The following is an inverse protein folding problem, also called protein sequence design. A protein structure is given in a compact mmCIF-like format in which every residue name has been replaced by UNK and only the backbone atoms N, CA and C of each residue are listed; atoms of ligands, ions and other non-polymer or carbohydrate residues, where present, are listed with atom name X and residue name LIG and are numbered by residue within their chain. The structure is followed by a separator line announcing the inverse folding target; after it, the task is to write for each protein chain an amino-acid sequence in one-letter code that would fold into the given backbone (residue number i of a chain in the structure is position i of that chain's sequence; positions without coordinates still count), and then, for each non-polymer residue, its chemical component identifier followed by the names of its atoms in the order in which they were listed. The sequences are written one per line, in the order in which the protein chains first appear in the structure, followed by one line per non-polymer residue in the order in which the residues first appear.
data_IF_753923697608
#
_entry.id   IF_753923697608
#
_cell.length_a   1.000
_cell.length_b   1.000
_cell.length_c   1.000
_cell.angle_alpha   90.00
_cell.angle_beta   90.00
_cell.angle_gamma   90.00
#
_symmetry.space_group_name_H-M   'P 1'
#
loop_
_entity.id
_entity.type
_entity.pdbx_description
1 polymer ?
#
# COMPACT_ATOMS: atom_id res chain seq x y z
N UNK A 1 -12.00 -20.33 22.06
CA UNK A 1 -12.71 -19.56 22.51
C UNK A 1 -13.57 -18.56 21.80
N UNK A 2 -14.49 -18.85 21.40
CA UNK A 2 -15.50 -17.70 20.99
C UNK A 2 -15.70 -16.30 21.96
N UNK A 3 -14.78 -15.77 21.29
CA UNK A 3 -15.21 -14.49 21.40
C UNK A 3 -16.51 -13.65 21.03
N UNK A 4 -17.62 -14.35 21.48
CA UNK A 4 -19.05 -13.73 20.78
C UNK A 4 -19.14 -12.39 21.76
N UNK A 5 -19.01 -11.12 20.75
CA UNK A 5 -18.51 -10.10 21.31
C UNK A 5 -20.19 -9.87 21.12
N UNK A 6 -21.14 -9.83 22.35
CA UNK A 6 -22.11 -9.72 22.67
C UNK A 6 -23.19 -8.27 22.13
N UNK A 7 -23.50 -8.41 20.90
CA UNK A 7 -24.06 -6.85 20.44
C UNK A 7 -24.58 -6.22 21.33
N UNK A 8 -24.85 -6.19 22.30
CA UNK A 8 -25.55 -5.26 23.55
C UNK A 8 -23.78 -4.60 24.06
N UNK A 9 -23.22 -5.05 24.19
CA UNK A 9 -21.38 -4.73 24.46
C UNK A 9 -21.34 -3.51 24.10
N UNK A 10 -21.27 -3.70 22.20
CA UNK A 10 -20.44 -2.85 20.96
C UNK A 10 -21.75 -1.97 21.18
N UNK A 11 -22.92 -2.45 20.87
CA UNK A 11 -23.73 -0.84 21.22
C UNK A 11 -23.71 0.13 22.31
N UNK A 12 -23.55 -0.36 23.48
CA UNK A 12 -23.28 0.96 24.77
C UNK A 12 -21.80 0.90 24.64
N UNK A 13 -20.99 0.55 24.25
CA UNK A 13 -19.98 1.11 23.43
C UNK A 13 -19.71 2.07 22.63
N UNK A 14 -20.27 2.15 21.59
CA UNK A 14 -20.61 3.19 20.43
C UNK A 14 -21.50 4.11 21.57
N UNK A 15 -22.45 3.82 22.15
CA UNK A 15 -22.99 4.99 22.68
C UNK A 15 -22.11 6.11 23.89
N UNK A 16 -21.17 5.24 24.63
CA UNK A 16 -20.59 6.07 25.20
C UNK A 16 -19.22 6.35 24.80
N UNK A 17 -18.84 6.21 23.54
CA UNK A 17 -18.12 6.40 22.56
C UNK A 17 -17.98 7.85 21.82
N UNK A 18 -18.96 8.20 21.66
CA UNK A 18 -19.87 9.45 21.78
C UNK A 18 -19.20 10.68 22.42
N UNK A 19 -18.60 10.20 23.65
CA UNK A 19 -18.52 11.25 24.55
C UNK A 19 -17.00 11.40 24.84
N UNK A 20 -16.34 9.97 24.50
CA UNK A 20 -15.02 9.75 24.76
C UNK A 20 -14.06 9.96 23.86
N UNK A 21 -14.51 9.73 22.65
CA UNK A 21 -14.27 9.45 21.14
C UNK A 21 -12.63 10.62 20.92
N UNK A 22 -12.20 10.62 21.08
CA UNK A 22 -10.80 11.59 21.10
C UNK A 22 -9.40 11.57 20.22
N UNK A 23 -9.41 10.19 19.77
CA UNK A 23 -8.18 9.51 19.00
C UNK A 23 -8.59 9.14 17.39
N UNK A 24 -7.65 8.90 16.90
CA UNK A 24 -7.88 8.25 15.38
C UNK A 24 -7.69 6.81 15.75
N UNK A 25 -7.35 6.15 16.72
CA UNK A 25 -7.50 4.77 17.08
C UNK A 25 -9.41 4.29 17.08
N UNK A 26 -9.94 5.49 17.91
CA UNK A 26 -11.14 4.99 18.72
C UNK A 26 -11.95 5.24 16.93
N UNK A 27 -11.83 6.34 16.27
CA UNK A 27 -12.02 6.72 14.78
C UNK A 27 -12.02 5.12 14.10
N UNK A 28 -11.00 4.65 13.64
CA UNK A 28 -10.70 3.70 13.39
C UNK A 28 -11.54 2.42 13.70
N UNK A 29 -12.05 2.09 14.47
CA UNK A 29 -12.87 1.05 15.41
C UNK A 29 -14.37 1.20 14.95
N UNK A 30 -14.41 2.77 14.75
CA UNK A 30 -15.91 3.24 14.90
C UNK A 30 -15.90 2.85 13.12
N UNK A 31 -15.04 3.07 11.93
CA UNK A 31 -15.13 3.14 10.80
C UNK A 31 -15.77 1.51 10.47
N UNK A 32 -14.34 0.14 11.90
CA UNK A 32 -14.41 -1.15 11.22
C UNK A 32 -16.18 -1.85 11.42
N UNK A 33 -16.23 -0.80 12.46
CA UNK A 33 -17.61 -1.37 13.42
C UNK A 33 -19.18 -1.29 12.24
N UNK A 34 -18.81 -0.19 11.83
CA UNK A 34 -19.74 0.72 10.95
C UNK A 34 -19.55 -0.32 9.46
N UNK A 35 -18.29 -0.01 9.08
CA UNK A 35 -18.56 -1.56 7.74
C UNK A 35 -19.08 -2.86 8.18
N UNK A 36 -18.96 -3.49 9.03
CA UNK A 36 -19.39 -4.58 9.87
C UNK A 36 -21.02 -4.92 9.64
N UNK A 37 -20.99 -3.71 10.14
CA UNK A 37 -22.77 -3.80 11.00
C UNK A 37 -23.89 -3.05 9.10
N UNK A 38 -22.36 -3.05 7.94
CA UNK A 38 -23.31 -2.13 6.81
C UNK A 38 -23.12 -3.41 6.02
N UNK A 39 -22.96 -4.53 6.32
CA UNK A 39 -23.06 -5.81 5.32
C UNK A 39 -24.23 -6.27 4.44
N UNK A 40 -24.24 -6.58 3.71
CA UNK A 40 -25.46 -7.34 2.91
C UNK A 40 -26.08 -8.41 3.67
N UNK A 41 -27.08 -8.78 3.52
CA UNK A 41 -27.42 -9.75 4.12
C UNK A 41 -27.14 -11.29 3.65
N UNK A 42 -26.76 -11.19 2.55
CA UNK A 42 -25.83 -12.70 1.54
C UNK A 42 -24.67 -12.67 2.75
N UNK A 43 -23.90 -11.65 3.42
CA UNK A 43 -22.50 -11.39 4.06
C UNK A 43 -22.75 -11.86 5.09
N UNK A 44 -23.60 -11.57 5.64
CA UNK A 44 -24.38 -11.18 7.08
C UNK A 44 -25.02 -12.96 7.59
N UNK A 45 -23.73 -14.07 7.70
CA UNK A 45 -24.55 -15.24 8.19
C UNK A 45 -25.36 -15.28 9.66
N UNK A 46 -25.79 -16.67 9.98
CA UNK A 46 -26.01 -17.00 11.46
C UNK A 46 -25.47 -16.50 12.61
N UNK A 47 -24.03 -16.87 12.03
CA UNK A 47 -22.88 -16.72 13.27
C UNK A 47 -23.23 -14.95 13.53
N UNK A 48 -22.52 -14.18 12.71
CA UNK A 48 -22.35 -13.06 12.47
C UNK A 48 -23.50 -11.88 13.27
N UNK A 49 -25.12 -12.81 12.62
CA UNK A 49 -26.09 -11.94 13.01
C UNK A 49 -26.30 -12.21 14.47
N UNK A 50 -25.90 -13.46 15.37
CA UNK A 50 -26.24 -13.76 16.34
C UNK A 50 -26.63 -12.82 17.49
N UNK A 51 -27.71 -12.57 17.92
CA UNK A 51 -28.22 -11.86 19.31
C UNK A 51 -28.47 -10.22 18.77
N UNK A 52 -28.14 -9.83 17.25
CA UNK A 52 -28.83 -8.33 16.72
C UNK A 52 -29.73 -8.68 16.29
N UNK A 53 -31.02 -7.91 16.69
CA UNK A 53 -32.04 -7.36 16.34
C UNK A 53 -31.71 -6.07 15.29
N UNK A 54 -32.65 -6.41 14.11
CA UNK A 54 -32.59 -5.34 12.78
C UNK A 54 -32.04 -4.05 13.49
N UNK A 55 -33.28 -3.71 14.40
CA UNK A 55 -33.01 -2.68 15.50
C UNK A 55 -32.09 -2.13 16.04
N UNK A 56 -31.30 -2.97 17.07
CA UNK A 56 -30.34 -3.01 17.33
C UNK A 56 -28.61 -2.79 16.61
N UNK A 57 -28.98 -3.26 15.30
CA UNK A 57 -27.88 -3.40 14.39
C UNK A 57 -28.30 -1.88 13.51
N UNK A 58 -28.91 -1.22 13.13
CA UNK A 58 -29.24 0.33 12.87
C UNK A 58 -29.15 0.84 13.60
N UNK A 59 -30.02 1.55 14.94
CA UNK A 59 -29.16 2.42 15.68
C UNK A 59 -27.94 2.15 16.60
N UNK A 60 -26.95 1.20 16.08
CA UNK A 60 -25.39 0.84 16.39
C UNK A 60 -24.96 1.79 15.30
N UNK A 61 -25.34 1.56 13.78
CA UNK A 61 -24.56 1.73 12.56
C UNK A 61 -24.54 3.36 12.50
N UNK A 62 -26.26 3.56 13.06
CA UNK A 62 -26.33 5.38 13.14
C UNK A 62 -25.60 6.06 14.30
N UNK A 63 -25.37 5.49 15.62
CA UNK A 63 -24.47 6.13 16.49
C UNK A 63 -23.11 5.99 15.79
N UNK A 64 -22.31 5.00 15.11
CA UNK A 64 -21.39 5.18 14.86
C UNK A 64 -21.38 6.03 13.86
N UNK A 65 -22.12 6.33 12.80
CA UNK A 65 -22.08 7.61 12.00
C UNK A 65 -22.13 8.18 12.29
N UNK A 66 -22.46 9.01 13.13
CA UNK A 66 -22.81 10.41 14.63
C UNK A 66 -21.64 10.89 15.05
N UNK A 67 -20.36 9.42 15.23
CA UNK A 67 -19.15 9.78 15.49
C UNK A 67 -18.14 10.31 14.15
N UNK A 68 -17.79 9.21 13.52
CA UNK A 68 -17.46 9.03 12.19
C UNK A 68 -17.56 10.68 11.57
N UNK A 69 -19.14 11.43 11.42
CA UNK A 69 -19.11 12.73 10.18
C UNK A 69 -19.33 14.03 11.77
N UNK A 70 -18.32 13.71 12.48
CA UNK A 70 -17.61 15.07 13.68
C UNK A 70 -16.77 15.35 12.60
N UNK A 71 -16.88 17.13 12.52
CA UNK A 71 -15.97 17.68 11.71
C UNK A 71 -14.13 17.90 12.58
N UNK A 72 -13.92 17.52 13.47
CA UNK A 72 -12.99 17.50 13.92
C UNK A 72 -11.70 16.44 13.22
N UNK A 73 -12.56 15.51 13.10
CA UNK A 73 -11.66 14.36 12.70
C UNK A 73 -10.69 14.57 11.35
N UNK A 74 -10.82 15.99 10.67
CA UNK A 74 -9.57 16.22 9.61
C UNK A 74 -8.49 16.59 9.94
N UNK A 75 -8.60 17.18 11.25
CA UNK A 75 -7.22 18.08 12.31
C UNK A 75 -6.62 16.75 12.42
N UNK A 76 -7.35 15.41 13.42
CA UNK A 76 -7.42 14.77 14.45
C UNK A 76 -6.08 14.26 13.17
N UNK A 77 -6.73 13.52 12.00
CA UNK A 77 -5.95 12.70 11.05
C UNK A 77 -4.77 13.14 10.66
N UNK A 78 -4.77 14.73 10.50
CA UNK A 78 -3.43 15.29 10.06
C UNK A 78 -2.38 15.03 11.14
N UNK A 79 -2.73 15.39 12.15
CA UNK A 79 -2.66 15.46 13.40
C UNK A 79 -1.58 14.08 13.93
N UNK A 80 -2.34 13.15 13.84
CA UNK A 80 -1.95 11.85 14.17
C UNK A 80 -0.88 11.22 13.11
N UNK A 81 -0.54 11.90 11.63
CA UNK A 81 0.15 11.35 10.89
C UNK A 81 1.37 12.09 10.91
N UNK A 82 1.03 13.03 11.38
CA UNK A 82 2.04 14.35 11.57
C UNK A 82 2.97 13.64 12.82
N UNK A 83 2.28 13.06 14.06
CA UNK A 83 2.81 13.17 15.48
C UNK A 83 4.08 11.98 15.05
N UNK A 84 4.61 11.24 14.61
CA UNK A 84 5.72 10.42 13.99
C UNK A 84 5.62 9.30 15.20
N UNK A 85 4.29 8.78 15.93
CA UNK A 85 4.11 7.34 16.56
C UNK A 85 3.45 6.85 14.90
N UNK A 86 3.88 5.49 15.32
CA UNK A 86 4.00 4.34 14.16
C UNK A 86 2.35 4.00 14.14
N UNK A 87 1.99 3.41 15.12
CA UNK A 87 0.58 3.77 15.70
C UNK A 87 -0.46 4.48 15.24
N UNK A 88 -0.22 5.98 15.80
CA UNK A 88 -1.10 7.00 15.69
C UNK A 88 -1.38 6.89 13.56
N UNK A 89 -0.03 6.91 13.10
CA UNK A 89 -0.16 7.23 11.44
C UNK A 89 -0.57 5.69 10.96
N UNK A 90 -0.59 4.64 11.54
CA UNK A 90 -1.19 3.75 10.57
C UNK A 90 -2.71 3.66 10.91
N UNK A 91 -3.20 4.62 12.47
CA UNK A 91 -4.64 4.35 11.87
C UNK A 91 -5.20 5.72 11.22
N UNK A 92 -4.22 7.08 11.51
CA UNK A 92 -4.38 7.89 10.74
C UNK A 92 -4.30 7.71 9.12
N UNK A 93 -3.54 7.13 8.55
CA UNK A 93 -3.58 6.75 7.03
C UNK A 93 -4.72 6.53 6.87
N UNK A 94 -5.29 5.18 7.60
CA UNK A 94 -6.18 4.42 7.36
C UNK A 94 -8.09 5.23 7.52
N UNK A 95 -7.76 5.98 8.38
CA UNK A 95 -8.96 6.88 8.75
C UNK A 95 -8.50 8.16 7.26
N UNK A 96 -7.31 8.84 6.99
CA UNK A 96 -7.58 9.53 5.86
C UNK A 96 -8.31 8.96 4.59
N UNK A 97 -8.32 7.77 4.39
CA UNK A 97 -8.78 6.88 3.11
C UNK A 97 -10.12 6.76 2.96
N UNK A 98 -10.96 6.83 4.08
CA UNK A 98 -12.21 6.86 4.58
C UNK A 98 -12.63 7.78 4.85
N UNK A 99 -12.23 8.99 5.17
CA UNK A 99 -12.99 10.38 5.20
C UNK A 99 -12.68 11.21 3.74
N UNK A 100 -11.79 10.55 2.81
CA UNK A 100 -11.41 11.49 1.49
C UNK A 100 -10.71 12.18 1.90
N UNK A 101 -9.71 12.32 2.65
CA UNK A 101 -8.82 13.26 3.15
C UNK A 101 -7.68 13.32 2.13
N UNK A 102 -6.61 13.97 1.25
CA UNK A 102 -5.81 13.93 0.51
C UNK A 102 -4.95 14.26 1.66
N UNK A 103 -3.73 12.83 1.74
CA UNK A 103 -2.69 13.27 2.67
C UNK A 103 -1.40 12.85 1.97
N UNK A 104 -1.45 12.95 0.71
CA UNK A 104 -0.55 12.57 -0.42
C UNK A 104 0.90 13.86 0.06
N UNK A 105 0.96 14.90 0.06
CA UNK A 105 1.75 15.70 0.17
C UNK A 105 2.20 15.46 1.72
N UNK A 106 1.84 15.44 2.85
CA UNK A 106 2.07 14.92 3.65
C UNK A 106 2.90 14.08 4.16
N UNK A 107 2.12 12.59 3.50
CA UNK A 107 3.50 11.37 3.67
C UNK A 107 4.61 11.69 2.84
N UNK A 108 4.52 12.77 1.68
CA UNK A 108 5.66 13.14 0.98
C UNK A 108 7.12 13.58 1.92
N UNK A 109 6.26 14.76 2.22
CA UNK A 109 6.89 15.60 3.36
C UNK A 109 8.22 14.65 4.51
N UNK A 110 6.99 13.48 5.01
CA UNK A 110 7.57 12.49 5.89
C UNK A 110 8.91 11.67 4.89
N UNK A 111 8.53 11.46 3.64
CA UNK A 111 9.23 11.01 3.19
C UNK A 111 10.73 11.42 2.61
N UNK A 112 10.68 12.67 2.20
CA UNK A 112 11.66 13.18 2.51
C UNK A 112 12.91 13.48 3.31
N UNK A 113 12.37 13.90 4.12
CA UNK A 113 13.02 13.48 5.64
C UNK A 113 13.79 12.32 5.93
N UNK A 114 13.29 10.69 5.89
CA UNK A 114 13.82 9.64 5.91
C UNK A 114 12.91 8.82 4.40
N UNK A 115 14.58 8.95 3.45
CA UNK A 115 14.01 8.17 1.98
C UNK A 115 13.93 6.90 2.11
N UNK A 116 14.22 6.16 3.54
CA UNK A 116 14.39 4.58 3.67
C UNK A 116 13.24 3.82 4.03
N UNK A 117 12.05 4.58 3.99
CA UNK A 117 10.81 3.94 4.91
C UNK A 117 9.85 3.61 3.55
N UNK A 118 10.01 2.26 3.61
CA UNK A 118 9.32 1.26 2.70
C UNK A 118 7.42 1.66 2.32
N UNK A 119 7.38 1.68 3.61
CA UNK A 119 5.68 2.10 3.58
C UNK A 119 5.13 3.47 3.09
N UNK A 120 6.10 3.86 2.97
CA UNK A 120 5.23 5.58 2.53
C UNK A 120 5.40 5.39 1.08
N UNK A 121 6.65 4.93 0.27
CA UNK A 121 6.19 4.81 -0.94
C UNK A 121 5.07 3.35 -1.61
N UNK A 122 4.84 2.65 -0.36
CA UNK A 122 3.54 1.89 -0.85
C UNK A 122 2.29 2.69 -0.85
N UNK A 123 2.33 3.58 0.40
CA UNK A 123 1.16 4.71 0.42
C UNK A 123 1.02 5.71 -0.76
N UNK A 124 2.09 6.17 -0.68
CA UNK A 124 2.23 7.24 -1.90
C UNK A 124 1.68 6.48 -3.27
N UNK A 125 2.59 5.36 -3.63
CA UNK A 125 1.98 4.62 -4.95
C UNK A 125 1.02 4.32 -5.05
N UNK A 126 -0.04 4.46 -4.18
CA UNK A 126 -1.68 4.57 -4.26
C UNK A 126 -2.33 5.64 -5.05
N UNK A 127 -1.69 6.50 -5.37
CA UNK A 127 -2.68 7.75 -6.02
C UNK A 127 -2.52 7.39 -7.58
N UNK A 128 -3.31 7.79 -8.28
CA UNK A 128 -3.77 7.88 -9.60
C UNK A 128 -3.06 9.12 -10.53
N UNK A 129 -2.80 9.87 -9.60
CA UNK A 129 -2.27 11.53 -10.86
C UNK A 129 -0.69 10.94 -10.69
N UNK A 130 -0.67 11.05 -12.25
CA UNK A 130 0.59 10.50 -13.00
C UNK A 130 1.49 11.86 -12.34
N UNK A 131 1.42 12.98 -12.35
CA UNK A 131 1.92 13.89 -11.75
C UNK A 131 3.08 13.44 -10.46
N UNK A 132 2.23 13.35 -9.17
CA UNK A 132 2.64 12.50 -8.44
C UNK A 132 3.48 11.50 -8.62
N UNK A 133 3.31 10.64 -9.40
CA UNK A 133 3.95 9.31 -9.51
C UNK A 133 5.43 9.71 -9.77
N UNK A 134 5.50 10.54 -10.98
CA UNK A 134 6.63 11.00 -12.06
C UNK A 134 7.60 11.77 -10.77
N UNK A 135 7.14 12.62 -9.32
CA UNK A 135 7.41 13.38 -8.44
C UNK A 135 8.11 12.52 -7.59
N UNK A 136 7.22 11.02 -6.93
CA UNK A 136 7.80 10.31 -6.27
C UNK A 136 8.60 9.56 -7.02
N UNK A 137 8.95 8.90 -8.12
CA UNK A 137 9.56 8.16 -8.81
C UNK A 137 11.19 8.65 -8.88
N UNK A 138 10.84 9.95 -9.56
CA UNK A 138 12.57 11.03 -9.56
C UNK A 138 12.92 10.93 -8.27
N UNK A 139 12.32 11.30 -6.56
CA UNK A 139 12.64 11.29 -5.74
C UNK A 139 13.26 9.98 -5.36
N UNK A 140 12.59 8.68 -5.63
CA UNK A 140 13.21 7.64 -5.28
C UNK A 140 14.28 7.40 -6.05
N UNK A 141 14.36 7.70 -7.69
CA UNK A 141 16.20 7.43 -8.43
C UNK A 141 17.16 8.40 -8.18
N UNK A 142 16.87 9.35 -7.29
CA UNK A 142 17.71 10.39 -6.62
C UNK A 142 18.02 9.86 -4.96
N UNK A 143 17.59 9.52 -4.40
CA UNK A 143 17.65 9.20 -2.83
C UNK A 143 17.80 7.68 -2.91
N UNK A 144 17.61 6.27 -3.37
CA UNK A 144 17.55 4.87 -3.26
C UNK A 144 18.98 4.71 -4.17
N UNK A 145 19.63 3.98 -3.36
CA UNK A 145 21.11 3.41 -3.86
C UNK A 145 20.75 2.45 -4.71
N UNK A 146 20.54 2.93 -5.68
CA UNK A 146 20.29 1.79 -6.99
C UNK A 146 21.22 1.18 -7.35
N UNK A 147 22.74 1.88 -7.38
CA UNK A 147 24.27 0.98 -6.94
C UNK A 147 24.44 0.02 -6.67
N UNK A 148 24.04 -0.06 -5.14
CA UNK A 148 23.90 -1.11 -4.37
C UNK A 148 23.09 -2.39 -4.43
N UNK A 149 21.50 -1.99 -5.00
CA UNK A 149 20.62 -2.80 -5.23
C UNK A 149 20.74 -3.26 -6.00
N UNK A 150 21.67 -3.30 -7.55
CA UNK A 150 21.62 -3.37 -8.99
C UNK A 150 22.99 -4.32 -8.86
N UNK A 151 23.11 -4.75 -7.92
CA UNK A 151 24.44 -5.91 -8.05
C UNK A 151 24.37 -7.30 -8.57
N UNK A 152 23.76 -7.75 -9.21
CA UNK A 152 23.66 -9.14 -10.05
C UNK A 152 22.45 -9.56 -9.68
N UNK A 153 22.04 -10.86 -10.35
CA UNK A 153 20.80 -11.18 -9.79
C UNK A 153 21.85 -12.45 -9.21
N UNK A 154 20.30 -12.80 -7.73
CA UNK A 154 20.95 -13.83 -7.14
C UNK A 154 19.70 -14.53 -6.18
N UNK A 155 19.59 -15.22 -5.23
CA UNK A 155 18.71 -16.07 -4.20
C UNK A 155 18.75 -15.50 -3.16
N UNK A 156 18.28 -14.19 -2.93
CA UNK A 156 18.25 -13.49 -1.75
C UNK A 156 16.49 -13.51 -1.59
N UNK A 157 16.02 -13.56 -0.66
CA UNK A 157 14.82 -13.11 -0.01
C UNK A 157 14.62 -11.66 0.20
N UNK A 158 15.43 -10.77 0.46
CA UNK A 158 15.30 -9.44 0.92
C UNK A 158 14.92 -9.11 2.07
N UNK A 159 14.91 -9.99 3.26
CA UNK A 159 14.22 -10.46 4.18
C UNK A 159 15.88 -9.39 5.73
N UNK A 160 14.95 -8.49 6.23
CA UNK A 160 15.87 -8.27 7.26
C UNK A 160 16.23 -6.31 7.20
N UNK A 161 17.20 -5.57 7.74
CA UNK A 161 17.02 -3.99 7.57
C UNK A 161 17.98 -3.79 7.00
N UNK A 162 19.17 -4.72 6.27
CA UNK A 162 20.09 -4.84 5.22
C UNK A 162 19.26 -4.55 3.95
N UNK A 163 18.25 -5.13 3.65
CA UNK A 163 17.36 -5.12 2.42
C UNK A 163 16.52 -3.55 2.43
N UNK A 164 16.43 -2.90 3.34
CA UNK A 164 15.35 -1.97 3.18
C UNK A 164 15.07 -1.53 2.06
N UNK A 165 16.40 -0.98 1.27
CA UNK A 165 15.84 -0.12 0.32
C UNK A 165 15.91 -1.32 -1.06
N UNK A 166 15.63 -2.63 -0.76
CA UNK A 166 15.08 -3.47 -1.93
C UNK A 166 13.81 -2.99 -1.47
N UNK A 167 12.89 -3.05 -0.11
CA UNK A 167 11.79 -3.13 -0.10
C UNK A 167 11.28 -2.24 -0.21
N UNK A 168 12.16 -0.97 -0.39
CA UNK A 168 11.48 0.49 -0.94
C UNK A 168 10.94 0.29 -2.63
N UNK A 169 12.77 0.03 -3.08
CA UNK A 169 12.00 -0.56 -4.42
C UNK A 169 10.91 -1.49 -4.89
N UNK A 170 10.72 -2.46 -4.03
CA UNK A 170 9.28 -3.28 -4.17
C UNK A 170 7.89 -2.22 -4.03
N UNK A 171 8.46 -1.33 -2.73
CA UNK A 171 6.52 -0.87 -2.74
C UNK A 171 6.52 0.07 -4.14
N UNK A 172 7.46 0.14 -4.94
CA UNK A 172 7.25 1.21 -6.04
C UNK A 172 6.90 0.12 -6.89
N UNK A 173 7.75 -0.64 -7.45
CA UNK A 173 7.82 -1.40 -8.66
C UNK A 173 6.54 -2.12 -9.19
N UNK A 174 5.84 -2.77 -7.75
CA UNK A 174 4.42 -3.40 -7.64
C UNK A 174 3.31 -2.62 -8.29
N UNK A 175 3.60 -1.35 -8.23
CA UNK A 175 2.82 -0.66 -8.56
C UNK A 175 2.67 0.52 -10.24
N UNK A 176 4.34 -0.19 -10.79
CA UNK A 176 4.22 0.87 -12.01
C UNK A 176 3.81 0.34 -12.90
N UNK A 177 3.52 -1.04 -13.12
CA UNK A 177 2.40 -1.83 -14.27
C UNK A 177 1.17 -0.74 -14.53
N UNK A 178 0.89 0.19 -13.79
CA UNK A 178 -0.15 0.80 -14.04
C UNK A 178 0.45 2.01 -14.74
N UNK A 179 1.73 2.86 -14.66
CA UNK A 179 2.54 3.96 -15.23
C UNK A 179 3.16 3.92 -16.30
N UNK A 180 2.93 3.29 -17.59
CA UNK A 180 4.23 3.08 -18.37
C UNK A 180 5.01 4.20 -18.92
N UNK A 181 6.17 4.07 -19.01
CA UNK A 181 7.45 4.64 -19.30
C UNK A 181 7.89 5.74 -18.14
N UNK A 182 7.30 5.26 -17.01
CA UNK A 182 7.43 5.78 -15.79
C UNK A 182 8.43 5.37 -14.95
N UNK A 183 9.99 5.68 -14.47
CA UNK A 183 10.91 4.63 -13.46
C UNK A 183 11.94 3.66 -14.30
N UNK A 184 11.97 3.87 -15.25
CA UNK A 184 13.31 3.80 -16.35
C UNK A 184 14.22 2.74 -15.37
N UNK A 185 15.08 3.55 -14.81
CA UNK A 185 16.01 3.10 -13.86
C UNK A 185 15.48 2.32 -12.62
N UNK A 186 14.36 2.50 -12.59
CA UNK A 186 14.33 1.51 -10.62
C UNK A 186 14.12 0.30 -11.47
N UNK A 187 13.05 0.21 -12.37
CA UNK A 187 13.41 -1.11 -13.55
C UNK A 187 14.25 -1.64 -13.67
N UNK A 188 15.18 -0.90 -13.98
CA UNK A 188 16.63 -1.74 -14.33
C UNK A 188 17.24 -2.05 -13.31
N UNK A 189 17.70 -1.45 -12.36
CA UNK A 189 17.61 -1.63 -10.60
C UNK A 189 17.26 -2.92 -10.21
N UNK A 190 15.50 -3.24 -10.71
CA UNK A 190 14.31 -4.79 -10.13
C UNK A 190 15.09 -5.62 -10.96
N UNK A 191 15.66 -5.26 -12.18
CA UNK A 191 16.01 -6.46 -13.19
C UNK A 191 17.44 -6.94 -12.53
N UNK A 192 18.42 -6.19 -12.81
CA UNK A 192 19.75 -6.67 -12.03
C UNK A 192 20.14 -6.46 -9.98
N UNK A 193 18.41 -7.13 -9.29
CA UNK A 193 19.10 -7.03 -8.16
C UNK A 193 19.17 -8.49 -7.86
N UNK A 194 20.03 -9.07 -6.67
CA UNK A 194 20.12 -10.30 -6.12
C UNK A 194 18.60 -10.64 -5.40
N UNK A 195 17.81 -9.87 -5.14
CA UNK A 195 16.51 -9.83 -4.40
C UNK A 195 15.66 -10.65 -5.18
N UNK A 196 15.55 -11.73 -5.52
CA UNK A 196 14.41 -12.33 -6.12
C UNK A 196 12.51 -11.65 -6.31
N UNK A 197 12.51 -11.23 -5.06
CA UNK A 197 11.27 -10.26 -5.45
C UNK A 197 11.49 -9.24 -6.06
N UNK A 198 12.34 -8.10 -6.17
CA UNK A 198 12.68 -6.94 -6.97
C UNK A 198 12.57 -7.33 -8.91
N UNK A 199 13.39 -8.24 -8.96
CA UNK A 199 13.59 -8.80 -10.37
C UNK A 199 11.89 -9.04 -10.90
N UNK A 200 11.39 -10.21 -9.99
CA UNK A 200 9.65 -10.30 -10.43
C UNK A 200 8.86 -8.76 -10.10
N UNK A 201 8.91 -8.11 -9.55
CA UNK A 201 8.16 -7.39 -9.45
C UNK A 201 8.84 -5.87 -11.13
N UNK A 202 9.68 -6.34 -11.15
CA UNK A 202 10.19 -4.87 -12.19
C UNK A 202 10.08 -6.01 -13.43
N UNK A 203 9.81 -7.42 -13.80
CA UNK A 203 9.26 -7.84 -14.79
C UNK A 203 7.39 -7.92 -15.10
N UNK A 204 6.95 -7.43 -13.80
CA UNK A 204 5.21 -7.67 -13.79
C UNK A 204 4.91 -5.69 -13.55
N UNK A 205 5.85 -4.66 -13.99
CA UNK A 205 5.87 -3.55 -14.14
C UNK A 205 5.73 -3.44 -15.55
N UNK A 206 6.85 -4.47 -16.54
CA UNK A 206 7.21 -4.44 -17.97
C UNK A 206 5.55 -4.90 -18.60
N UNK A 207 5.43 -5.97 -17.82
CA UNK A 207 3.48 -6.57 -18.28
C UNK A 207 3.15 -5.71 -18.64
N UNK A 208 2.63 -5.37 -17.68
CA UNK A 208 1.56 -3.87 -17.68
C UNK A 208 1.79 -2.95 -18.80
N UNK A 209 3.09 -2.68 -18.96
CA UNK A 209 3.47 -1.59 -20.39
C UNK A 209 3.10 -2.03 -21.88
N UNK A 210 2.65 -1.22 -22.57
CA UNK A 210 3.05 -1.68 -24.23
C UNK A 210 4.37 -1.57 -24.61
N UNK A 211 4.71 -2.62 -25.25
CA UNK A 211 6.16 -2.57 -25.54
C UNK A 211 6.80 -1.56 -26.20
N UNK A 212 5.87 -0.49 -26.98
CA UNK A 212 6.55 0.90 -27.35
C UNK A 212 6.93 1.71 -26.56
N UNK A 213 6.48 1.68 -25.36
CA UNK A 213 6.81 2.04 -24.16
C UNK A 213 7.82 1.75 -23.59
N UNK A 214 8.81 0.73 -23.62
CA UNK A 214 10.10 0.27 -23.43
C UNK A 214 11.31 1.06 -23.91
N UNK A 215 10.84 1.75 -24.71
CA UNK A 215 12.26 1.88 -25.44
C UNK A 215 13.86 0.91 -25.46
N UNK A 216 14.36 1.20 -26.22
CA UNK A 216 15.89 1.04 -26.64
C UNK A 216 16.24 -0.32 -25.40
N UNK A 217 16.72 0.68 -24.10
CA UNK A 217 17.67 0.54 -23.47
C UNK A 217 16.69 -0.11 -22.03
N UNK A 218 15.26 0.00 -21.96
CA UNK A 218 14.81 -1.59 -21.26
C UNK A 218 14.67 -3.07 -22.01
N UNK A 219 14.31 -2.86 -23.45
CA UNK A 219 15.07 -3.81 -24.09
C UNK A 219 16.22 -4.70 -23.81
N UNK A 220 16.86 -3.79 -23.59
CA UNK A 220 18.31 -4.06 -23.87
C UNK A 220 18.62 -4.52 -22.35
N UNK A 221 18.16 -3.91 -21.34
CA UNK A 221 18.27 -4.69 -19.65
C UNK A 221 17.43 -6.01 -19.88
N UNK A 222 16.01 -6.38 -20.62
CA UNK A 222 15.89 -7.61 -20.32
C UNK A 222 16.31 -8.44 -21.11
N UNK A 223 16.62 -8.52 -22.09
CA UNK A 223 17.66 -9.21 -22.98
C UNK A 223 18.95 -9.81 -22.11
N UNK A 224 19.56 -8.84 -21.61
CA UNK A 224 20.84 -8.97 -20.85
C UNK A 224 19.86 -9.77 -19.07
N UNK A 225 19.02 -9.32 -18.97
CA UNK A 225 18.74 -10.08 -17.60
C UNK A 225 18.91 -11.56 -17.82
N UNK A 226 18.40 -11.52 -18.92
CA UNK A 226 18.01 -13.39 -19.75
C UNK A 226 19.22 -14.26 -19.64
N UNK A 227 20.39 -13.43 -19.55
CA UNK A 227 21.47 -13.83 -19.65
C UNK A 227 22.26 -14.28 -18.82
N UNK A 228 22.13 -13.41 -17.92
CA UNK A 228 22.92 -13.36 -16.44
C UNK A 228 22.05 -14.27 -15.07
N UNK A 229 20.37 -14.36 -15.19
CA UNK A 229 20.01 -14.89 -14.54
C UNK A 229 19.54 -15.92 -14.21
N UNK A 230 19.91 -16.34 -12.84
CA UNK A 230 20.28 -17.21 -11.58
C UNK A 230 19.23 -18.57 -11.63
N UNK A 231 17.78 -18.12 -11.25
CA UNK A 231 16.99 -18.04 -10.91
C UNK A 231 15.66 -18.66 -12.03
N UNK A 232 15.93 -20.36 -12.17
CA UNK A 232 14.86 -20.97 -13.42
C UNK A 232 13.58 -20.10 -13.58
N UNK A 233 12.89 -19.75 -12.68
CA UNK A 233 11.34 -19.28 -12.72
C UNK A 233 11.36 -17.69 -12.79
N UNK A 234 12.38 -16.95 -12.35
CA UNK A 234 12.49 -15.85 -13.33
C UNK A 234 12.63 -15.84 -14.78
N UNK A 235 14.24 -16.82 -15.56
CA UNK A 235 14.25 -16.86 -16.75
C UNK A 235 13.07 -17.23 -17.56
N UNK A 236 12.06 -18.77 -16.84
CA UNK A 236 10.53 -18.73 -17.78
C UNK A 236 9.89 -17.44 -17.47
N UNK A 237 9.69 -16.72 -16.61
CA UNK A 237 8.71 -15.75 -16.82
C UNK A 237 9.73 -14.25 -18.03
N UNK A 238 10.85 -14.05 -17.75
CA UNK A 238 11.61 -13.29 -19.22
C UNK A 238 10.58 -13.82 -20.01
N UNK A 239 11.54 -15.39 -20.76
CA UNK A 239 11.18 -15.56 -22.20
C UNK A 239 9.74 -15.30 -22.60
N UNK A 240 8.95 -15.68 -21.27
CA UNK A 240 7.63 -15.39 -21.69
C UNK A 240 6.95 -13.33 -22.60
N UNK A 241 7.32 -12.81 -21.36
CA UNK A 241 7.25 -11.59 -21.23
C UNK A 241 7.88 -11.14 -23.12
N UNK A 242 9.60 -11.60 -22.81
CA UNK A 242 9.63 -11.52 -24.57
C UNK A 242 8.82 -11.71 -25.62
N UNK A 243 8.41 -12.82 -25.67
CA UNK A 243 7.67 -13.57 -26.49
C UNK A 243 6.08 -12.73 -26.74
N UNK A 244 5.75 -12.33 -25.60
CA UNK A 244 4.32 -12.08 -25.35
C UNK A 244 4.47 -10.24 -25.93
N UNK A 245 5.63 -9.68 -25.86
CA UNK A 245 6.32 -8.21 -26.31
C UNK A 245 7.03 -7.80 -27.91
N UNK A 246 7.41 -9.38 -28.38
CA UNK A 246 7.80 -9.75 -29.80
C UNK A 246 9.34 -8.76 -29.33
N UNK A 247 10.30 -8.83 -28.45
CA UNK A 247 11.13 -8.30 -28.25
C UNK A 247 12.19 -9.65 -27.84
#
# INVERSE_FOLDING_TARGET
DDYEYAPQVLSDYVRLAREMCSTVKHLSVMFHLHDFLAQDEERWNERMSAGWTAQLRTDTMRAAQVIIAQPKWKENVLDAIESGELVNRYHGIACAGKLGIDIWETLYHQLAEDPLQDSLYLQLMKSEDTSRIRKLVQFAEEHLPLQHIATGPGDEMGLGREFIAHQCLDSILQSLDRFAGIGERLIKAGLNSPVVRNRNMALQALEGWDAVSWGEQLIGAVIHSLEVETEESVKERICALREAKGV
#
